data_IF_539697049073
#
_entry.id   IF_539697049073
#
_cell.length_a   1.000
_cell.length_b   1.000
_cell.length_c   1.000
_cell.angle_alpha   90.00
_cell.angle_beta   90.00
_cell.angle_gamma   90.00
#
_symmetry.space_group_name_H-M   'P 1'
#
loop_
_entity.id
_entity.type
_entity.pdbx_description
1 polymer ?
#
# COMPACT_ATOMS: atom_id res chain seq x y z
N UNK A 1 12.51 92.52 -5.48
CA UNK A 1 11.05 91.51 -5.57
C UNK A 1 11.38 89.94 -6.65
N UNK A 2 12.15 89.31 -5.59
CA UNK A 2 12.04 88.48 -4.49
C UNK A 2 11.59 86.44 -5.08
N UNK A 3 12.87 86.37 -5.52
CA UNK A 3 12.61 84.39 -5.64
C UNK A 3 12.06 83.78 -4.74
N UNK A 4 11.10 83.44 -5.36
CA UNK A 4 10.24 82.63 -4.14
C UNK A 4 9.95 81.18 -4.13
N UNK A 5 11.08 81.06 -3.32
CA UNK A 5 11.75 79.63 -3.01
C UNK A 5 10.47 78.88 -2.38
N UNK A 6 10.58 77.86 -3.14
CA UNK A 6 9.87 76.71 -2.91
C UNK A 6 10.85 75.68 -1.66
N UNK A 7 9.84 75.89 -0.51
CA UNK A 7 10.57 74.01 0.78
C UNK A 7 10.68 73.10 -0.21
N UNK A 8 11.46 72.58 -0.66
CA UNK A 8 11.81 70.99 -0.21
C UNK A 8 10.80 70.51 0.85
N UNK A 9 9.69 69.56 0.48
CA UNK A 9 8.92 68.53 1.22
C UNK A 9 9.99 67.82 1.37
N UNK A 10 9.75 67.24 2.89
CA UNK A 10 10.54 66.50 3.24
C UNK A 10 9.88 64.73 2.62
N UNK A 11 10.59 63.91 1.67
CA UNK A 11 10.21 62.42 0.99
C UNK A 11 10.08 61.41 2.38
N UNK A 12 8.58 61.31 2.47
CA UNK A 12 8.32 60.41 3.37
C UNK A 12 9.00 59.02 2.97
N UNK A 13 10.30 58.52 2.86
CA UNK A 13 10.53 57.50 2.95
C UNK A 13 9.96 56.56 3.87
N UNK A 14 8.48 55.81 3.37
CA UNK A 14 8.28 54.61 4.04
C UNK A 14 9.12 53.09 3.66
N UNK A 15 9.48 52.79 4.41
CA UNK A 15 10.00 51.60 4.08
C UNK A 15 8.32 50.68 3.70
N UNK A 16 8.91 49.61 3.00
CA UNK A 16 7.55 48.87 2.87
C UNK A 16 7.38 48.39 3.71
N UNK A 17 6.10 48.49 4.48
CA UNK A 17 5.73 47.28 5.63
C UNK A 17 6.22 45.76 5.48
N UNK A 18 7.37 45.07 5.59
CA UNK A 18 7.71 43.98 5.20
C UNK A 18 6.72 43.19 5.81
N UNK A 19 6.04 42.54 4.59
CA UNK A 19 4.84 41.40 4.88
C UNK A 19 5.51 40.00 5.77
N UNK A 20 5.21 40.75 7.19
CA UNK A 20 5.61 39.97 8.67
C UNK A 20 3.79 38.89 8.06
N UNK A 21 3.59 38.61 7.72
CA UNK A 21 2.17 37.83 7.12
C UNK A 21 2.19 36.46 6.16
N UNK A 22 3.13 35.68 6.79
CA UNK A 22 2.52 34.03 6.58
C UNK A 22 2.19 33.90 8.05
N UNK A 23 0.61 34.32 7.94
CA UNK A 23 -0.13 33.69 9.04
C UNK A 23 0.01 32.45 9.22
N UNK A 24 0.52 31.73 10.42
CA UNK A 24 0.74 30.20 10.30
C UNK A 24 -0.44 29.65 10.08
N UNK A 25 -0.72 29.01 8.99
CA UNK A 25 -1.81 28.12 8.96
C UNK A 25 -2.03 27.14 10.14
N UNK A 26 -3.19 27.33 10.97
CA UNK A 26 -2.96 26.02 12.08
C UNK A 26 -2.75 24.73 11.50
N UNK A 27 -1.52 24.61 11.87
CA UNK A 27 -0.89 22.95 11.63
C UNK A 27 -2.08 22.03 11.99
N UNK A 28 -2.39 21.36 10.97
CA UNK A 28 -3.33 20.31 10.95
C UNK A 28 -2.38 19.28 12.44
N UNK A 29 -3.15 18.85 12.97
CA UNK A 29 -2.31 17.57 14.36
C UNK A 29 -3.64 16.86 14.45
N UNK A 30 -3.03 15.88 15.25
CA UNK A 30 -3.90 14.49 15.73
C UNK A 30 -3.49 14.03 17.29
N UNK A 31 -4.33 13.87 17.49
CA UNK A 31 -4.38 13.29 19.04
C UNK A 31 -4.91 12.21 19.17
N UNK A 32 -4.45 10.87 20.24
CA UNK A 32 -5.06 9.97 20.32
C UNK A 32 -6.64 9.71 21.07
N UNK A 33 -6.55 10.88 21.28
CA UNK A 33 -7.86 10.79 22.72
C UNK A 33 -9.13 11.77 21.82
N UNK A 34 -8.70 12.92 21.26
CA UNK A 34 -9.69 13.56 20.08
C UNK A 34 -9.76 13.17 19.01
N UNK A 35 -8.05 12.86 18.11
CA UNK A 35 -8.63 12.98 16.63
C UNK A 35 -8.07 13.93 16.06
N UNK A 36 -8.33 13.95 14.78
CA UNK A 36 -7.73 15.65 13.83
C UNK A 36 -8.20 16.48 14.25
N UNK A 37 -7.49 17.58 14.34
CA UNK A 37 -7.85 18.96 14.80
C UNK A 37 -7.32 19.45 13.87
N UNK A 38 -7.47 21.17 13.29
CA UNK A 38 -7.35 22.04 12.89
C UNK A 38 -7.11 21.82 11.17
N UNK A 39 -8.23 20.87 10.64
CA UNK A 39 -8.53 20.89 9.52
C UNK A 39 -9.50 21.53 8.74
N UNK A 40 -9.39 22.77 8.20
CA UNK A 40 -10.47 23.42 7.58
C UNK A 40 -11.26 23.09 6.66
N UNK A 41 -12.58 23.54 6.51
CA UNK A 41 -13.36 23.14 5.06
C UNK A 41 -12.22 23.65 4.21
N UNK A 42 -12.14 24.09 4.01
CA UNK A 42 -11.01 24.60 2.48
C UNK A 42 -10.04 23.40 2.67
N UNK A 43 -9.46 22.72 3.59
CA UNK A 43 -8.19 21.21 3.10
C UNK A 43 -9.39 20.58 2.97
N UNK A 44 -10.78 20.10 3.47
CA UNK A 44 -11.24 19.31 3.26
C UNK A 44 -12.35 19.16 2.15
N UNK A 45 -12.75 20.26 1.05
CA UNK A 45 -12.69 20.56 -0.27
C UNK A 45 -11.76 20.55 -1.17
N UNK A 46 -9.72 21.19 -1.03
CA UNK A 46 -8.88 20.74 -1.69
C UNK A 46 -9.01 19.45 -1.92
N UNK A 47 -8.96 18.09 -0.50
CA UNK A 47 -8.79 16.73 -1.05
C UNK A 47 -9.38 16.34 -1.36
N UNK A 48 -10.81 16.72 -1.45
CA UNK A 48 -12.26 16.37 -1.54
C UNK A 48 -12.06 16.33 -3.57
N UNK A 49 -11.09 17.56 -3.80
CA UNK A 49 -10.96 17.83 -5.17
C UNK A 49 -9.74 17.10 -5.99
N UNK A 50 -9.18 16.77 -4.48
CA UNK A 50 -7.75 16.14 -5.35
C UNK A 50 -7.83 14.77 -5.35
N UNK A 51 -8.73 13.95 -4.52
CA UNK A 51 -8.79 12.53 -3.84
C UNK A 51 -10.09 12.09 -4.53
N UNK A 52 -10.67 11.99 -5.57
CA UNK A 52 -12.06 12.00 -5.93
C UNK A 52 -12.81 10.51 -5.28
N UNK A 53 -11.58 9.44 -5.50
CA UNK A 53 -12.05 7.99 -5.00
C UNK A 53 -11.78 8.02 -3.62
N UNK A 54 -11.15 8.56 -2.90
CA UNK A 54 -11.07 9.07 -1.79
C UNK A 54 -12.16 9.31 -0.69
N UNK A 55 -13.07 8.45 0.06
CA UNK A 55 -14.07 9.21 0.90
C UNK A 55 -13.68 9.70 2.17
N UNK A 56 -13.34 11.00 2.47
CA UNK A 56 -12.49 12.04 3.31
C UNK A 56 -12.93 11.44 4.51
N UNK A 57 -14.18 11.32 4.92
CA UNK A 57 -14.16 11.21 6.48
C UNK A 57 -13.81 9.94 6.74
N UNK A 58 -14.02 8.64 5.81
CA UNK A 58 -14.18 7.28 5.93
C UNK A 58 -12.24 7.35 6.12
N UNK A 59 -11.47 7.77 5.50
CA UNK A 59 -10.07 7.78 5.82
C UNK A 59 -9.56 8.43 6.53
N UNK A 60 -10.25 9.59 6.86
CA UNK A 60 -9.40 10.05 8.59
C UNK A 60 -9.44 9.33 9.52
N UNK A 61 -11.17 8.40 9.57
CA UNK A 61 -11.50 7.22 10.82
C UNK A 61 -10.12 6.53 10.29
N UNK A 62 -10.46 5.84 9.69
CA UNK A 62 -8.97 4.62 9.25
C UNK A 62 -7.40 4.98 9.75
N UNK A 63 -7.05 6.47 9.34
CA UNK A 63 -5.97 7.16 9.83
C UNK A 63 -5.91 7.19 10.84
N UNK A 64 -7.27 7.04 11.60
CA UNK A 64 -7.11 7.62 13.29
C UNK A 64 -6.86 5.90 13.98
N UNK A 65 -7.46 5.22 13.21
CA UNK A 65 -7.37 3.91 13.75
C UNK A 65 -5.94 3.73 13.30
N UNK A 66 -5.56 3.47 12.62
CA UNK A 66 -4.06 2.99 12.06
C UNK A 66 -2.67 3.77 13.57
N UNK A 67 -3.35 4.99 13.76
CA UNK A 67 -2.47 5.96 14.68
C UNK A 67 -2.36 5.88 15.98
N UNK A 68 -3.61 4.99 16.23
CA UNK A 68 -4.01 4.72 17.63
C UNK A 68 -3.40 3.09 17.53
N UNK A 69 -3.10 2.22 16.41
CA UNK A 69 -2.41 1.24 16.30
C UNK A 69 -1.34 1.36 16.54
N UNK A 70 -0.74 2.27 15.73
CA UNK A 70 0.87 2.69 15.85
C UNK A 70 1.77 3.28 16.75
N UNK A 71 1.53 3.44 17.98
CA UNK A 71 1.69 5.22 18.69
C UNK A 71 3.10 5.64 18.20
N UNK A 72 4.25 5.05 17.99
CA UNK A 72 5.60 5.28 17.34
C UNK A 72 5.55 6.20 16.06
N UNK A 73 4.28 6.32 15.35
CA UNK A 73 4.38 6.65 14.05
C UNK A 73 3.48 8.23 14.09
N UNK A 74 3.23 8.79 15.70
CA UNK A 74 2.30 9.43 15.91
C UNK A 74 2.79 11.10 16.40
N UNK A 75 4.49 10.73 16.80
CA UNK A 75 4.99 12.24 16.66
C UNK A 75 5.22 12.66 15.50
N UNK A 76 4.69 13.14 14.39
CA UNK A 76 5.04 13.68 13.49
C UNK A 76 4.34 14.94 13.34
N UNK A 77 5.57 15.64 12.86
CA UNK A 77 5.40 17.36 12.77
C UNK A 77 4.62 17.89 11.77
N UNK A 78 4.47 17.07 10.48
CA UNK A 78 3.46 17.60 9.41
C UNK A 78 2.70 16.56 9.03
N UNK A 79 1.52 16.56 9.66
CA UNK A 79 0.31 16.01 9.33
C UNK A 79 -0.39 16.31 8.38
N UNK A 80 -0.40 17.08 7.62
CA UNK A 80 -0.86 17.62 6.30
C UNK A 80 -0.19 16.97 5.04
N UNK A 81 0.89 16.94 5.49
CA UNK A 81 1.61 15.87 4.38
C UNK A 81 1.62 14.33 4.57
N UNK A 82 0.76 13.95 5.83
CA UNK A 82 0.56 12.86 6.14
C UNK A 82 -0.41 12.00 5.30
N UNK A 83 -1.91 12.68 5.69
CA UNK A 83 -2.58 12.50 5.04
C UNK A 83 -2.57 12.76 3.40
N UNK A 84 -2.12 13.79 3.21
CA UNK A 84 -1.75 13.81 1.34
C UNK A 84 -1.11 12.45 1.01
N UNK A 85 -0.38 11.63 1.23
CA UNK A 85 0.59 10.47 1.36
C UNK A 85 -0.67 9.43 1.46
N UNK A 86 -1.65 9.59 2.51
CA UNK A 86 -2.20 8.39 2.71
C UNK A 86 -3.52 8.27 2.12
N UNK A 87 -4.12 9.96 1.55
CA UNK A 87 -5.13 9.33 0.85
C UNK A 87 -5.12 8.89 -0.56
N UNK A 88 -3.54 9.75 -1.12
CA UNK A 88 -2.94 8.75 -2.29
C UNK A 88 -2.94 7.74 -2.91
N UNK A 89 -1.84 6.85 -1.58
CA UNK A 89 -1.97 5.44 -1.44
C UNK A 89 -3.46 5.00 -1.69
N UNK A 90 -4.50 5.61 -1.09
CA UNK A 90 -6.17 4.88 -0.84
C UNK A 90 -6.51 5.13 -2.54
N UNK A 91 -6.78 6.27 -2.60
CA UNK A 91 -6.54 6.35 -4.57
C UNK A 91 -5.67 5.33 -5.31
N UNK A 92 -4.85 4.86 -5.27
CA UNK A 92 -3.92 4.01 -5.73
C UNK A 92 -4.14 2.84 -5.58
N UNK A 93 -4.64 2.33 -4.45
CA UNK A 93 -5.24 0.63 -4.15
C UNK A 93 -6.59 0.67 -4.47
N UNK A 94 -7.12 1.78 -5.34
CA UNK A 94 -8.48 1.60 -6.36
C UNK A 94 -9.30 2.21 -5.48
N UNK A 95 -9.14 3.34 -4.26
CA UNK A 95 -10.25 4.31 -3.48
C UNK A 95 -11.02 2.99 -2.42
N UNK A 96 -11.66 4.53 -1.98
CA UNK A 96 -12.76 3.71 -0.49
C UNK A 96 -13.75 3.50 -1.63
N UNK A 97 -14.03 4.02 -2.59
CA UNK A 97 -15.57 4.28 -3.68
C UNK A 97 -15.23 2.76 -4.11
N UNK A 98 -14.68 1.37 -4.12
CA UNK A 98 -14.42 0.60 -4.58
C UNK A 98 -16.06 -0.26 -4.68
N UNK A 99 -16.69 -0.04 -6.42
CA UNK A 99 -17.80 -0.88 -6.20
C UNK A 99 -18.20 -2.02 -6.01
N UNK A 100 -18.48 -2.61 -4.71
CA UNK A 100 -18.80 -3.83 -4.87
C UNK A 100 -19.32 -4.76 -6.12
N UNK A 101 -18.22 -5.30 -6.70
CA UNK A 101 -18.53 -5.81 -8.23
C UNK A 101 -17.58 -6.00 -8.73
N UNK A 102 -17.23 -4.75 -9.45
CA UNK A 102 -16.02 -4.99 -9.92
C UNK A 102 -14.76 -4.93 -9.77
N UNK A 103 -15.01 -6.27 -8.95
CA UNK A 103 -13.55 -6.88 -9.04
C UNK A 103 -12.78 -7.69 -10.37
N UNK A 104 -11.82 -7.16 -10.91
CA UNK A 104 -11.18 -8.26 -12.08
C UNK A 104 -11.32 -9.74 -11.50
N UNK A 105 -12.17 -10.00 -12.15
CA UNK A 105 -12.20 -11.80 -11.72
C UNK A 105 -10.35 -12.45 -11.81
N UNK A 106 -10.22 -12.24 -10.47
CA UNK A 106 -8.56 -12.67 -10.26
C UNK A 106 -8.03 -13.35 -11.57
N UNK A 107 -6.69 -13.68 -11.38
CA UNK A 107 -6.13 -14.46 -12.51
C UNK A 107 -6.69 -15.97 -12.78
N UNK A 108 -7.23 -16.73 -13.93
CA UNK A 108 -8.27 -17.85 -14.09
C UNK A 108 -7.66 -18.77 -13.38
N UNK A 109 -8.42 -19.28 -12.29
CA UNK A 109 -7.94 -20.50 -11.12
C UNK A 109 -6.82 -20.81 -12.08
N UNK A 110 -5.58 -20.65 -11.25
CA UNK A 110 -4.65 -21.11 -11.68
C UNK A 110 -4.40 -23.09 -11.65
N UNK A 111 -4.40 -23.81 -12.62
CA UNK A 111 -4.69 -25.26 -12.69
C UNK A 111 -3.87 -25.38 -11.62
N UNK A 112 -4.06 -25.92 -10.43
CA UNK A 112 -3.43 -26.48 -9.08
C UNK A 112 -2.12 -27.56 -9.57
N UNK A 113 -3.47 -28.38 -10.73
CA UNK A 113 -2.26 -29.81 -11.09
C UNK A 113 -0.91 -29.69 -11.79
N UNK A 114 -1.13 -27.74 -12.51
CA UNK A 114 0.88 -27.78 -13.30
C UNK A 114 1.17 -26.82 -12.27
N UNK A 115 1.13 -26.64 -11.06
CA UNK A 115 1.81 -25.86 -10.32
C UNK A 115 2.85 -26.80 -9.48
N UNK A 116 4.32 -26.55 -9.52
CA UNK A 116 5.04 -26.87 -8.93
C UNK A 116 6.01 -26.23 -7.88
N UNK A 117 5.87 -27.39 -6.78
CA UNK A 117 6.19 -26.49 -5.81
C UNK A 117 7.44 -27.73 -5.03
N UNK A 118 8.31 -27.14 -4.44
CA UNK A 118 9.56 -27.52 -4.11
C UNK A 118 9.21 -28.11 -2.64
N UNK A 119 9.00 -29.60 -2.69
CA UNK A 119 9.04 -30.72 -2.08
C UNK A 119 10.13 -31.39 -1.09
N UNK A 120 10.45 -30.88 -0.03
CA UNK A 120 11.73 -30.66 0.98
C UNK A 120 12.24 -32.36 1.05
N UNK A 121 11.46 -32.89 1.40
CA UNK A 121 11.56 -34.95 1.23
C UNK A 121 12.01 -35.22 -0.16
N UNK A 122 11.55 -35.18 -1.58
CA UNK A 122 12.20 -35.01 -2.53
C UNK A 122 12.98 -34.33 -3.18
N UNK A 123 13.66 -33.62 -2.54
CA UNK A 123 14.88 -32.18 -3.03
C UNK A 123 14.52 -31.83 -4.34
N UNK A 124 13.13 -31.45 -4.83
CA UNK A 124 12.72 -31.00 -5.76
C UNK A 124 11.78 -30.52 -5.94
N UNK A 125 11.79 -29.63 -7.06
CA UNK A 125 10.23 -29.04 -7.86
C UNK A 125 9.36 -29.81 -8.29
N UNK A 126 8.12 -30.47 -7.73
CA UNK A 126 7.06 -31.53 -8.41
C UNK A 126 6.28 -31.02 -7.94
N UNK A 127 4.91 -31.51 -9.12
CA UNK A 127 3.30 -31.42 -8.71
C UNK A 127 3.14 -32.42 -7.79
N UNK A 128 1.37 -31.73 -7.55
CA UNK A 128 1.03 -32.82 -6.65
C UNK A 128 0.49 -34.64 -6.81
N UNK A 129 0.68 -34.48 -8.09
CA UNK A 129 0.48 -35.91 -8.73
C UNK A 129 1.89 -36.30 -9.00
N UNK A 130 2.58 -35.81 -9.46
CA UNK A 130 4.06 -36.46 -9.78
C UNK A 130 4.67 -36.60 -7.93
N UNK A 131 4.24 -36.03 -7.09
CA UNK A 131 4.66 -36.00 -5.60
C UNK A 131 3.55 -37.47 -5.32
N UNK A 132 2.29 -37.79 -4.92
CA UNK A 132 1.70 -38.77 -4.61
C UNK A 132 2.31 -40.10 -5.43
N UNK A 133 2.92 -40.12 -6.75
CA UNK A 133 3.48 -41.30 -7.14
C UNK A 133 4.73 -41.69 -6.65
N UNK A 134 5.62 -39.97 -6.57
CA UNK A 134 7.04 -40.60 -5.80
C UNK A 134 6.63 -41.17 -4.46
N UNK A 135 5.99 -40.57 -3.47
CA UNK A 135 5.10 -41.11 -2.27
C UNK A 135 5.03 -42.61 -2.11
N UNK A 136 4.18 -43.06 -3.29
CA UNK A 136 4.12 -44.55 -3.31
C UNK A 136 5.10 -45.09 -3.96
N UNK A 137 6.59 -45.03 -4.44
CA UNK A 137 7.61 -45.13 -5.16
C UNK A 137 8.08 -45.74 -3.46
N UNK A 138 8.61 -44.69 -2.68
CA UNK A 138 8.78 -44.72 -1.54
C UNK A 138 7.93 -45.99 -0.69
N UNK A 139 7.07 -45.88 -0.29
CA UNK A 139 6.18 -46.60 0.44
C UNK A 139 6.46 -48.13 -0.30
N UNK A 140 6.30 -48.66 -1.78
CA UNK A 140 6.43 -49.82 -2.17
C UNK A 140 7.64 -50.33 -2.73
N UNK A 141 9.03 -49.69 -2.03
CA UNK A 141 10.07 -50.14 -2.36
C UNK A 141 10.49 -50.69 -3.46
N UNK A 142 10.38 -49.00 -4.51
CA UNK A 142 11.21 -49.16 -5.74
C UNK A 142 10.13 -49.87 -6.79
N UNK A 143 9.59 -49.56 -7.60
CA UNK A 143 8.47 -50.73 -8.70
C UNK A 143 9.45 -50.75 -9.69
N UNK A 144 10.86 -50.25 -10.09
CA UNK A 144 12.10 -50.78 -10.63
C UNK A 144 12.73 -52.30 -10.42
N UNK A 145 12.38 -52.64 -9.14
CA UNK A 145 13.25 -53.66 -8.37
C UNK A 145 11.96 -54.99 -9.00
N UNK A 146 10.45 -54.30 -8.70
CA UNK A 146 9.42 -55.51 -8.87
C UNK A 146 9.47 -55.63 -10.29
N UNK A 147 9.72 -54.07 -11.17
CA UNK A 147 9.51 -54.95 -12.66
C UNK A 147 10.76 -55.39 -12.95
N UNK A 148 11.67 -55.80 -12.71
CA UNK A 148 13.18 -56.52 -13.02
C UNK A 148 13.01 -57.96 -12.38
N UNK A 149 12.30 -58.21 -11.40
CA UNK A 149 12.10 -59.78 -10.45
C UNK A 149 11.07 -60.18 -11.69
N UNK A 150 9.93 -59.42 -12.16
CA UNK A 150 8.74 -59.98 -12.94
C UNK A 150 9.43 -60.47 -14.12
N UNK A 151 10.25 -59.80 -15.12
CA UNK A 151 10.89 -60.17 -16.68
C UNK A 151 12.04 -61.28 -16.28
N UNK A 152 12.61 -61.68 -14.76
CA UNK A 152 14.00 -62.36 -14.77
C UNK A 152 12.93 -64.50 -14.76
N UNK A 153 11.74 -64.39 -14.03
CA UNK A 153 11.38 -65.04 -13.70
C UNK A 153 10.25 -65.63 -15.14
N UNK A 154 10.42 -65.07 -16.44
CA UNK A 154 9.55 -65.35 -17.38
C UNK A 154 10.78 -65.98 -18.41
N UNK A 155 11.95 -65.85 -18.30
CA UNK A 155 13.16 -66.56 -19.36
C UNK A 155 13.69 -67.63 -18.31
N UNK A 156 13.32 -68.23 -17.56
CA UNK A 156 13.89 -69.49 -16.96
C UNK A 156 12.68 -70.49 -16.86
N UNK A 157 11.99 -70.08 -17.26
CA UNK A 157 10.35 -71.02 -17.24
C UNK A 157 9.98 -71.89 -19.12
N UNK A 158 11.66 -71.37 -19.82
CA UNK A 158 11.34 -71.28 -21.24
C UNK A 158 12.36 -72.53 -21.69
N UNK A 159 13.55 -73.13 -20.82
CA UNK A 159 14.45 -73.81 -21.15
C UNK A 159 13.53 -75.13 -20.66
#
# INVERSE_FOLDING_TARGET
NTEEEIPAAPVPTSKPPSASGSRAKPAVSWSADDGWHGITDADRSEWGTAFPGAALDQELAKATAWLRANPKRCGKRNWRRFLVGWLQRCQDKGGTHREPGNRPAGPPPVDSARRRFYRSDAGRNMTDAEYAVWQRDRNSGGTTAALATALRLKEEART
#
